data_IF_827617907446
#
_entry.id   IF_827617907446
#
_cell.length_a   1.000
_cell.length_b   1.000
_cell.length_c   1.000
_cell.angle_alpha   90.00
_cell.angle_beta   90.00
_cell.angle_gamma   90.00
#
_symmetry.space_group_name_H-M   'P 1'
#
loop_
_entity.id
_entity.type
_entity.pdbx_description
1 polymer ?
#
# COMPACT_ATOMS: atom_id res chain seq x y z
N UNK A 1 -10.08 0.56 -12.33
CA UNK A 1 -9.74 1.72 -11.32
C UNK A 1 -10.92 2.30 -11.85
N UNK A 2 -12.13 2.56 -11.15
CA UNK A 2 -12.89 3.31 -11.11
C UNK A 2 -13.58 4.55 -10.17
N UNK A 3 -13.34 5.87 -10.92
CA UNK A 3 -12.73 7.11 -10.22
C UNK A 3 -14.46 7.18 -9.81
N UNK A 4 -15.28 7.38 -9.17
CA UNK A 4 -16.13 7.94 -8.43
C UNK A 4 -16.54 9.55 -8.17
N UNK A 5 -15.36 9.78 -7.08
CA UNK A 5 -15.82 11.69 -7.81
C UNK A 5 -13.92 11.96 -7.11
N UNK A 6 -13.88 13.61 -7.76
CA UNK A 6 -12.54 14.23 -7.29
C UNK A 6 -12.90 15.76 -6.38
N UNK A 7 -12.01 15.77 -5.80
CA UNK A 7 -11.75 16.99 -5.20
C UNK A 7 -10.80 17.85 -5.21
N UNK A 8 -10.77 18.95 -6.17
CA UNK A 8 -9.55 19.54 -6.57
C UNK A 8 -9.34 20.46 -4.89
N UNK A 9 -10.27 21.09 -4.35
CA UNK A 9 -9.82 21.93 -3.45
C UNK A 9 -9.12 20.39 -2.15
N UNK A 10 -9.80 19.69 -1.97
CA UNK A 10 -9.37 18.51 -1.04
C UNK A 10 -7.86 18.09 -1.78
N UNK A 11 -7.92 18.10 -2.56
CA UNK A 11 -6.71 17.12 -3.35
C UNK A 11 -7.25 15.86 -3.35
N UNK A 12 -8.14 15.10 -3.30
CA UNK A 12 -8.68 13.65 -2.86
C UNK A 12 -9.45 13.21 -4.18
N UNK A 13 -9.20 11.62 -4.14
CA UNK A 13 -9.81 11.16 -5.69
C UNK A 13 -10.47 10.30 -4.77
N UNK A 14 -12.10 10.08 -4.86
CA UNK A 14 -12.57 8.43 -4.10
C UNK A 14 -12.88 7.31 -6.03
N UNK A 15 -12.10 6.07 -5.43
CA UNK A 15 -12.07 5.20 -6.69
C UNK A 15 -12.77 3.85 -5.75
N UNK A 16 -13.19 2.91 -6.89
CA UNK A 16 -13.85 1.51 -6.71
C UNK A 16 -11.99 0.93 -7.50
N UNK A 17 -11.46 0.23 -6.55
CA UNK A 17 -10.35 -1.01 -7.43
C UNK A 17 -10.94 -2.17 -7.11
N UNK A 18 -10.77 -3.09 -8.32
CA UNK A 18 -11.10 -4.33 -8.11
C UNK A 18 -9.52 -5.51 -7.36
N UNK A 19 -10.22 -7.01 -7.15
CA UNK A 19 -8.84 -7.11 -6.68
C UNK A 19 -7.40 -8.00 -7.31
N UNK A 20 -7.90 -7.44 -8.93
CA UNK A 20 -6.53 -7.93 -9.69
C UNK A 20 -5.75 -6.38 -9.87
N UNK A 21 -6.47 -5.29 -9.98
CA UNK A 21 -5.75 -4.07 -9.48
C UNK A 21 -5.31 -3.52 -8.19
N UNK A 22 -5.63 -4.08 -6.68
CA UNK A 22 -4.99 -4.23 -6.22
C UNK A 22 -3.62 -5.25 -5.75
N UNK A 23 -4.00 -6.23 -6.57
CA UNK A 23 -3.21 -7.26 -6.97
C UNK A 23 -1.33 -6.45 -7.52
N UNK A 24 -2.27 -5.74 -9.10
CA UNK A 24 -1.24 -5.35 -9.38
C UNK A 24 -0.24 -4.14 -8.18
N UNK A 25 -0.92 -3.14 -7.87
CA UNK A 25 -0.81 -2.03 -6.83
C UNK A 25 0.20 -2.64 -6.28
N UNK A 26 -0.19 -3.67 -5.52
CA UNK A 26 0.31 -4.37 -4.11
C UNK A 26 2.12 -5.04 -4.36
N UNK A 27 1.83 -5.46 -5.91
CA UNK A 27 2.95 -5.98 -6.47
C UNK A 27 4.11 -5.32 -6.77
N UNK A 28 3.71 -4.03 -7.17
CA UNK A 28 4.57 -2.87 -7.70
C UNK A 28 5.40 -2.26 -6.48
N UNK A 29 4.53 -1.50 -5.08
CA UNK A 29 4.82 -1.60 -4.04
C UNK A 29 5.55 -2.38 -3.01
N UNK A 30 5.49 -3.95 -3.39
CA UNK A 30 6.82 -5.17 -3.01
C UNK A 30 7.95 -4.80 -3.54
N UNK A 31 7.70 -4.46 -5.20
CA UNK A 31 8.98 -4.39 -5.85
C UNK A 31 9.79 -2.79 -5.51
N UNK A 32 9.10 -1.63 -5.40
CA UNK A 32 9.85 -0.86 -4.96
C UNK A 32 10.38 -0.87 -3.56
N UNK A 33 9.82 -1.93 -2.26
CA UNK A 33 10.72 -2.13 -1.16
C UNK A 33 12.01 -3.23 -0.94
N UNK A 34 11.72 -3.98 -2.37
CA UNK A 34 13.70 -4.76 -2.60
C UNK A 34 14.49 -3.60 -2.90
N UNK A 35 14.09 -2.82 -3.85
CA UNK A 35 15.12 -1.72 -4.50
C UNK A 35 15.08 -0.47 -3.73
N UNK A 36 14.78 -0.46 -2.62
CA UNK A 36 14.83 0.69 -1.75
C UNK A 36 16.75 0.77 -1.46
N UNK A 37 17.39 -0.18 -1.46
CA UNK A 37 18.82 -0.67 -0.79
C UNK A 37 19.64 0.38 -2.16
N UNK A 38 19.03 0.33 -2.92
CA UNK A 38 19.50 0.40 -4.34
C UNK A 38 19.85 1.98 -4.32
N UNK A 39 19.52 2.96 -3.40
CA UNK A 39 19.66 4.41 -3.51
C UNK A 39 19.28 5.01 -4.56
N UNK A 40 18.34 4.17 -5.27
CA UNK A 40 17.29 4.96 -6.70
C UNK A 40 15.73 4.91 -6.17
N UNK A 41 15.52 4.79 -5.12
CA UNK A 41 14.00 5.10 -4.64
C UNK A 41 14.13 5.36 -2.99
N UNK A 42 14.02 6.42 -2.53
CA UNK A 42 13.82 6.57 -1.17
C UNK A 42 12.22 6.59 -0.89
N UNK A 43 11.87 5.80 0.12
CA UNK A 43 10.72 5.12 0.51
C UNK A 43 10.23 6.16 1.53
N UNK A 44 8.78 6.92 2.00
CA UNK A 44 8.66 8.00 3.00
C UNK A 44 7.96 7.14 3.90
N UNK A 45 7.18 7.85 4.82
CA UNK A 45 6.09 7.49 5.74
C UNK A 45 4.95 6.72 4.95
N UNK A 46 4.75 7.94 4.01
CA UNK A 46 3.21 7.77 3.70
C UNK A 46 3.51 6.56 2.60
N UNK A 47 3.72 5.97 2.04
CA UNK A 47 4.40 5.05 1.11
C UNK A 47 4.20 3.71 2.07
N UNK A 48 5.01 3.76 3.21
CA UNK A 48 4.64 2.31 3.74
C UNK A 48 3.05 2.42 4.16
N UNK A 49 2.89 3.71 4.86
CA UNK A 49 1.27 3.96 5.66
C UNK A 49 0.76 2.72 4.01
N UNK A 50 0.29 3.88 3.19
CA UNK A 50 -0.18 3.04 1.63
C UNK A 50 0.05 1.81 1.35
N UNK A 51 1.16 1.58 2.01
CA UNK A 51 1.64 -0.35 1.32
C UNK A 51 0.85 -1.27 1.67
N UNK A 52 0.51 -1.00 3.48
CA UNK A 52 0.07 -1.44 4.71
C UNK A 52 -1.21 -1.54 4.21
N UNK A 53 -1.97 -0.72 4.05
CA UNK A 53 -2.93 -0.16 3.45
C UNK A 53 -3.98 -1.43 2.60
N UNK A 54 -3.31 -0.74 1.17
CA UNK A 54 -3.05 -1.80 -0.22
C UNK A 54 -3.32 -3.09 0.47
N UNK A 55 -1.96 -3.99 1.27
CA UNK A 55 -1.85 -5.17 1.62
C UNK A 55 -3.45 -5.57 2.41
N UNK A 56 -3.82 -4.89 3.13
CA UNK A 56 -5.54 -5.40 4.08
C UNK A 56 -6.17 -5.25 3.11
N UNK A 57 -6.40 -4.27 1.99
CA UNK A 57 -7.50 -4.28 0.92
C UNK A 57 -7.44 -5.42 0.58
N UNK A 58 -6.14 -5.74 -0.43
CA UNK A 58 -5.98 -6.56 -1.22
C UNK A 58 -6.45 -7.90 -0.76
N UNK A 59 -5.63 -8.43 0.68
CA UNK A 59 -6.09 -9.83 1.20
C UNK A 59 -7.47 -9.77 1.49
N UNK A 60 -8.07 -9.16 2.08
CA UNK A 60 -9.68 -8.61 2.41
C UNK A 60 -10.52 -9.08 1.07
N UNK A 61 -9.82 -8.11 -0.34
CA UNK A 61 -10.80 -8.09 -1.60
C UNK A 61 -10.60 -9.22 -2.07
N UNK A 62 -8.86 -10.49 -2.21
CA UNK A 62 -9.26 -11.08 -3.33
C UNK A 62 -8.89 -12.46 -2.48
N UNK A 63 -8.96 -12.59 -1.24
CA UNK A 63 -8.81 -13.85 -0.32
C UNK A 63 -9.89 -14.30 1.23
N UNK A 64 -10.69 -12.53 1.03
CA UNK A 64 -11.84 -12.97 2.07
C UNK A 64 -11.01 -12.80 3.63
N UNK A 65 -9.73 -12.88 3.74
CA UNK A 65 -9.30 -13.09 5.02
C UNK A 65 -7.91 -12.44 5.31
N UNK A 66 -7.33 -12.21 6.39
CA UNK A 66 -5.96 -11.92 6.79
C UNK A 66 -5.16 -13.18 7.36
N UNK A 67 -4.10 -13.74 6.90
CA UNK A 67 -3.46 -14.64 7.45
C UNK A 67 -1.96 -14.24 8.43
N UNK A 68 -1.30 -14.94 8.88
CA UNK A 68 -0.59 -14.93 9.71
C UNK A 68 0.98 -14.32 8.63
N UNK A 69 1.11 -14.63 7.58
CA UNK A 69 2.20 -14.11 6.51
C UNK A 69 1.78 -12.57 6.65
N UNK A 70 0.44 -12.24 5.85
CA UNK A 70 0.12 -10.82 6.25
C UNK A 70 0.12 -9.73 6.99
N UNK A 71 -0.26 -10.06 8.51
CA UNK A 71 0.15 -9.68 9.63
C UNK A 71 1.36 -9.34 9.67
N UNK A 72 2.71 -10.43 9.76
CA UNK A 72 3.70 -9.91 9.52
C UNK A 72 4.33 -8.47 8.51
N UNK A 73 3.66 -9.04 7.30
CA UNK A 73 4.57 -7.67 6.60
C UNK A 73 3.46 -6.51 6.95
N UNK A 74 2.32 -6.45 7.17
CA UNK A 74 1.52 -5.15 8.04
C UNK A 74 2.21 -4.44 8.54
N UNK A 75 3.04 -5.18 9.75
CA UNK A 75 3.55 -4.97 11.03
C UNK A 75 4.83 -4.35 10.99
N UNK A 76 5.60 -4.60 9.75
CA UNK A 76 7.14 -4.37 8.89
C UNK A 76 6.82 -3.34 8.13
N UNK A 77 5.83 -3.17 7.32
CA UNK A 77 5.36 -2.09 6.71
C UNK A 77 5.43 -0.59 7.46
N UNK A 78 4.65 -0.84 8.86
CA UNK A 78 3.77 0.46 10.24
C UNK A 78 5.04 0.91 10.69
N UNK A 79 5.95 -0.55 10.91
CA UNK A 79 7.59 0.03 11.88
C UNK A 79 8.31 1.12 10.50
N UNK A 80 8.32 0.18 9.79
CA UNK A 80 9.04 1.37 8.78
C UNK A 80 8.77 2.45 8.37
N UNK A 81 7.51 2.57 8.75
CA UNK A 81 6.48 4.06 8.74
C UNK A 81 6.88 4.63 9.63
N UNK A 82 6.45 4.46 10.96
CA UNK A 82 7.30 5.09 12.04
C UNK A 82 8.60 5.63 12.04
N UNK A 83 9.38 4.61 12.07
CA UNK A 83 11.14 5.06 11.29
C UNK A 83 11.41 6.34 10.77
N UNK A 84 10.65 6.28 10.03
CA UNK A 84 10.32 7.62 9.08
C UNK A 84 9.60 8.89 8.90
N UNK A 85 8.70 8.74 10.23
CA UNK A 85 8.30 10.22 10.71
C UNK A 85 9.11 10.50 11.62
N UNK A 86 10.16 10.33 12.32
CA UNK A 86 11.13 10.91 13.24
C UNK A 86 12.02 11.18 12.03
#
# INVERSE_FOLDING_TARGET
>A
MNIQSISKKDKEIVTILDAEELVLIGNVMYQATKHQDSGDIRLTEQFYRLYSDIMIARNLCKYGHLDNFSFEHIEQARKKAREKAD
#
